data_IF_973624778280
#
_entry.id   IF_973624778280
#
_cell.length_a   1.000
_cell.length_b   1.000
_cell.length_c   1.000
_cell.angle_alpha   90.00
_cell.angle_beta   90.00
_cell.angle_gamma   90.00
#
_symmetry.space_group_name_H-M   'P 1'
#
loop_
_entity.id
_entity.type
_entity.pdbx_description
1 polymer ?
#
# COMPACT_ATOMS: atom_id res chain seq x y z
N UNK A 1 -21.17 15.40 -2.73
CA UNK A 1 -20.02 14.84 -3.83
C UNK A 1 -20.85 13.08 -3.74
N UNK A 2 -20.61 12.72 -4.67
CA UNK A 2 -20.87 11.00 -4.81
C UNK A 2 -19.41 10.70 -4.79
N UNK A 3 -19.64 9.41 -3.79
CA UNK A 3 -17.83 9.32 -3.71
C UNK A 3 -18.41 7.70 -3.69
N UNK A 4 -17.51 6.81 -4.63
CA UNK A 4 -17.10 5.35 -4.93
C UNK A 4 -16.16 4.81 -4.62
N UNK A 5 -16.20 4.11 -3.57
CA UNK A 5 -15.18 3.24 -2.42
C UNK A 5 -15.16 1.85 -3.67
N UNK A 6 -13.79 1.55 -3.91
CA UNK A 6 -13.76 0.49 -5.11
C UNK A 6 -13.17 -0.69 -4.24
N UNK A 7 -13.78 -1.62 -3.99
CA UNK A 7 -13.64 -2.73 -2.62
C UNK A 7 -14.48 -3.99 -2.52
N UNK A 8 -13.59 -5.19 -2.60
CA UNK A 8 -14.38 -6.28 -2.38
C UNK A 8 -15.33 -6.82 -1.29
N UNK A 9 -14.93 -5.83 0.05
CA UNK A 9 -15.52 -6.22 1.30
C UNK A 9 -16.21 -5.27 1.94
N UNK A 10 -17.01 -4.88 2.33
CA UNK A 10 -17.56 -3.62 2.78
C UNK A 10 -17.75 -3.33 3.98
N UNK A 11 -17.14 -4.40 4.70
CA UNK A 11 -17.11 -4.58 5.79
C UNK A 11 -15.61 -4.30 6.87
N UNK A 12 -14.59 -4.21 5.58
CA UNK A 12 -13.47 -3.39 6.10
C UNK A 12 -13.62 -2.39 7.30
N UNK A 13 -12.37 -2.38 8.36
CA UNK A 13 -12.48 -1.12 9.31
C UNK A 13 -12.74 0.18 8.50
N UNK A 14 -11.27 0.32 7.73
CA UNK A 14 -11.63 1.98 6.92
C UNK A 14 -12.48 2.15 5.60
N UNK A 15 -13.00 1.36 5.29
CA UNK A 15 -14.66 1.44 4.50
C UNK A 15 -15.23 1.69 5.24
N UNK A 16 -16.02 1.29 6.12
CA UNK A 16 -17.02 1.23 6.86
C UNK A 16 -16.10 2.68 7.69
N UNK A 17 -15.77 2.87 8.22
CA UNK A 17 -15.49 4.28 8.97
C UNK A 17 -15.27 5.42 7.80
N UNK A 18 -14.66 5.37 6.69
CA UNK A 18 -15.00 6.22 5.63
C UNK A 18 -15.87 6.63 5.04
N UNK A 19 -17.18 5.48 5.11
CA UNK A 19 -18.47 5.34 4.84
C UNK A 19 -19.49 6.50 5.57
N UNK A 20 -19.16 5.90 6.98
CA UNK A 20 -19.96 6.75 7.90
C UNK A 20 -19.31 7.99 7.98
N UNK A 21 -18.01 8.64 7.95
CA UNK A 21 -17.38 10.08 8.13
C UNK A 21 -18.29 10.53 6.76
N UNK A 22 -18.01 10.36 5.45
CA UNK A 22 -18.62 10.93 4.05
C UNK A 22 -19.85 11.17 4.66
N UNK A 23 -20.67 10.58 4.46
CA UNK A 23 -22.27 9.85 4.97
C UNK A 23 -22.50 11.44 6.40
N UNK A 24 -21.81 11.19 7.26
CA UNK A 24 -22.33 12.36 8.35
C UNK A 24 -21.93 13.68 7.74
N UNK A 25 -20.81 13.92 6.53
CA UNK A 25 -20.85 15.16 5.75
C UNK A 25 -21.83 15.76 4.81
N UNK A 26 -22.50 14.73 4.28
CA UNK A 26 -24.10 14.57 3.76
C UNK A 26 -23.55 14.18 2.02
N UNK A 27 -22.48 13.60 2.27
CA UNK A 27 -21.95 12.84 0.44
C UNK A 27 -22.92 11.82 0.53
N UNK A 28 -23.11 11.08 -1.08
CA UNK A 28 -23.38 9.64 -1.20
C UNK A 28 -22.71 9.42 -1.65
N UNK A 29 -22.54 8.01 -0.95
CA UNK A 29 -21.69 7.12 -0.56
C UNK A 29 -21.95 5.77 -1.58
N UNK A 30 -21.40 5.34 -2.26
CA UNK A 30 -21.62 4.06 -3.46
C UNK A 30 -20.34 2.89 -3.10
N UNK A 31 -20.59 1.66 -2.32
CA UNK A 31 -19.61 1.03 -2.34
C UNK A 31 -19.55 -0.04 -3.59
N UNK A 32 -18.12 -0.24 -4.61
CA UNK A 32 -18.50 -1.29 -5.72
C UNK A 32 -17.43 -2.30 -5.86
N UNK A 33 -17.55 -3.21 -5.69
CA UNK A 33 -16.89 -4.56 -6.11
C UNK A 33 -16.02 -4.70 -6.96
N UNK A 34 -15.09 -4.47 -7.86
CA UNK A 34 -14.15 -4.30 -8.77
C UNK A 34 -15.02 -5.30 -9.71
N UNK A 35 -15.11 -6.53 -9.60
CA UNK A 35 -15.50 -7.87 -9.74
C UNK A 35 -17.16 -7.95 -10.54
N UNK A 36 -17.30 -6.85 -9.69
CA UNK A 36 -19.12 -6.77 -10.42
C UNK A 36 -19.27 -5.56 -11.06
N UNK A 37 -17.73 -4.91 -12.13
CA UNK A 37 -18.04 -4.46 -13.08
C UNK A 37 -17.90 -5.05 -14.69
N UNK A 38 -18.50 -4.62 -15.63
CA UNK A 38 -18.33 -4.36 -16.76
C UNK A 38 -17.70 -3.19 -17.64
N UNK A 39 -16.16 -3.78 -18.21
CA UNK A 39 -15.58 -2.23 -18.74
C UNK A 39 -15.92 -2.63 -20.37
N UNK A 40 -16.77 -1.39 -20.70
CA UNK A 40 -17.28 -1.44 -21.62
C UNK A 40 -16.67 -0.48 -23.00
N UNK A 41 -15.35 -0.89 -23.80
CA UNK A 41 -15.03 -0.13 -25.17
C UNK A 41 -15.81 -0.42 -26.67
N UNK A 42 -16.74 0.60 -26.50
CA UNK A 42 -17.68 0.27 -27.86
C UNK A 42 -17.81 1.76 -28.40
N UNK A 43 -17.47 1.56 -29.74
CA UNK A 43 -17.46 3.01 -31.12
C UNK A 43 -16.95 3.97 -30.12
N UNK A 44 -15.67 3.85 -29.72
CA UNK A 44 -14.95 5.42 -29.25
C UNK A 44 -15.33 5.53 -28.30
N UNK A 45 -16.10 5.07 -27.53
CA UNK A 45 -16.64 5.28 -25.72
C UNK A 45 -16.07 4.49 -25.13
N UNK A 46 -15.93 5.23 -23.72
CA UNK A 46 -15.40 4.33 -22.75
C UNK A 46 -16.54 4.39 -21.86
N UNK A 47 -16.95 3.49 -21.18
CA UNK A 47 -18.05 3.08 -20.14
C UNK A 47 -18.12 2.40 -19.45
N UNK A 48 -18.58 1.73 -18.02
CA UNK A 48 -18.55 1.02 -17.14
C UNK A 48 -20.37 0.29 -16.50
N UNK A 49 -20.77 -0.76 -17.01
CA UNK A 49 -21.74 -1.14 -16.10
C UNK A 49 -21.59 -2.10 -14.32
N UNK A 50 -22.19 -1.29 -13.76
CA UNK A 50 -22.09 -2.09 -12.35
C UNK A 50 -23.56 -2.75 -11.90
N UNK A 51 -23.45 -4.25 -11.76
CA UNK A 51 -24.18 -4.94 -11.75
C UNK A 51 -25.46 -5.06 -12.56
N UNK A 52 -25.00 -5.01 -13.95
CA UNK A 52 -25.27 -5.07 -15.01
C UNK A 52 -26.31 -3.85 -15.11
N UNK A 53 -25.98 -2.95 -14.49
CA UNK A 53 -26.45 -1.17 -15.24
C UNK A 53 -25.89 -0.56 -15.40
N UNK A 54 -26.03 0.11 -16.00
CA UNK A 54 -25.46 1.72 -16.50
C UNK A 54 -25.00 2.54 -15.39
N UNK A 55 -23.31 2.51 -15.28
CA UNK A 55 -22.91 3.42 -14.30
C UNK A 55 -23.31 4.87 -14.09
N UNK A 56 -23.79 5.61 -14.17
CA UNK A 56 -24.50 6.95 -13.97
C UNK A 56 -23.06 7.75 -13.12
N UNK A 57 -22.18 7.57 -13.11
CA UNK A 57 -21.27 7.51 -12.87
C UNK A 57 -20.65 8.63 -11.02
N UNK A 58 -19.39 8.75 -10.35
CA UNK A 58 -19.21 9.33 -9.23
C UNK A 58 -18.43 10.80 -9.64
N UNK A 59 -18.61 11.29 -8.71
CA UNK A 59 -17.34 12.94 -8.51
C UNK A 59 -16.19 12.17 -7.90
N UNK A 60 -15.82 11.14 -7.26
CA UNK A 60 -14.72 10.91 -6.69
C UNK A 60 -15.20 8.89 -6.83
N UNK A 61 -14.01 8.24 -7.06
CA UNK A 61 -13.31 7.10 -7.01
C UNK A 61 -12.15 6.87 -6.23
N UNK A 62 -12.48 6.17 -5.18
CA UNK A 62 -10.89 5.82 -3.58
C UNK A 62 -11.35 4.10 -4.08
N UNK A 63 -9.50 4.02 -4.61
CA UNK A 63 -9.90 2.61 -4.42
C UNK A 63 -9.25 2.03 -3.01
N UNK A 64 -10.03 1.37 -2.39
CA UNK A 64 -9.65 0.46 -1.50
C UNK A 64 -9.22 -1.13 -1.38
N UNK A 65 -8.61 -0.88 -2.50
CA UNK A 65 -8.25 -2.53 -3.19
C UNK A 65 -7.82 -3.66 -2.05
N UNK A 66 -6.29 -3.05 -1.58
CA UNK A 66 -5.47 -3.73 -0.33
C UNK A 66 -4.74 -4.85 -1.11
N UNK A 67 -5.05 -6.37 -0.87
CA UNK A 67 -4.03 -7.42 -0.96
C UNK A 67 -5.00 -8.12 -2.76
N UNK A 68 -6.09 -7.01 -2.83
CA UNK A 68 -7.00 -7.10 -3.92
C UNK A 68 -6.35 -6.55 -5.33
N UNK A 69 -5.74 -5.84 -5.43
CA UNK A 69 -5.12 -4.99 -6.57
C UNK A 69 -4.77 -6.14 -7.73
N UNK A 70 -5.34 -6.40 -8.33
CA UNK A 70 -5.08 -7.35 -9.61
C UNK A 70 -5.34 -6.81 -10.79
N UNK A 71 -4.85 -7.08 -11.90
CA UNK A 71 -4.69 -6.32 -13.22
C UNK A 71 -6.54 -6.15 -13.85
N UNK A 72 -7.42 -6.99 -13.17
CA UNK A 72 -8.93 -6.51 -13.90
C UNK A 72 -9.24 -5.32 -13.03
N UNK A 73 -8.82 -5.06 -11.98
CA UNK A 73 -8.88 -3.84 -10.86
C UNK A 73 -7.85 -2.72 -11.47
N UNK A 74 -6.84 -2.32 -11.82
CA UNK A 74 -6.14 -1.99 -12.37
C UNK A 74 -6.89 -1.68 -13.63
N UNK A 75 -7.50 -2.58 -14.01
CA UNK A 75 -8.03 -1.90 -15.75
C UNK A 75 -9.03 -1.31 -15.16
N UNK A 76 -9.74 -1.25 -14.29
CA UNK A 76 -11.25 -0.33 -14.10
C UNK A 76 -10.69 0.35 -13.77
N UNK A 77 -9.76 0.98 -12.74
CA UNK A 77 -9.06 2.22 -12.17
C UNK A 77 -8.81 2.93 -13.28
N UNK A 78 -8.10 2.59 -14.23
CA UNK A 78 -7.37 2.99 -15.62
C UNK A 78 -8.51 3.64 -16.53
N UNK A 79 -9.65 2.52 -16.63
CA UNK A 79 -11.05 2.87 -17.09
C UNK A 79 -11.84 3.99 -16.81
N UNK A 80 -11.71 4.46 -15.71
CA UNK A 80 -12.09 5.60 -14.40
C UNK A 80 -11.57 6.59 -15.42
N UNK A 81 -9.77 6.39 -15.06
CA UNK A 81 -9.13 7.86 -15.89
C UNK A 81 -9.28 8.26 -16.83
N UNK A 82 -9.33 7.59 -17.59
CA UNK A 82 -9.81 8.17 -18.98
C UNK A 82 -11.27 8.39 -19.36
N UNK A 83 -12.07 8.04 -18.67
CA UNK A 83 -13.58 8.37 -18.67
C UNK A 83 -13.64 9.57 -17.69
N UNK A 84 -12.60 10.72 -17.80
CA UNK A 84 -12.06 11.63 -16.81
C UNK A 84 -13.16 11.48 -15.43
N UNK A 85 -12.64 10.63 -14.57
CA UNK A 85 -13.05 10.59 -13.18
C UNK A 85 -11.65 11.20 -12.52
N UNK A 86 -11.36 11.34 -10.94
CA UNK A 86 -10.89 11.79 -10.53
C UNK A 86 -10.68 10.68 -9.40
N UNK A 87 -9.64 9.86 -9.60
CA UNK A 87 -9.56 8.51 -8.63
C UNK A 87 -8.10 8.77 -7.69
N UNK A 88 -8.45 8.59 -6.73
CA UNK A 88 -7.54 8.31 -5.28
C UNK A 88 -7.16 7.25 -4.75
N UNK A 89 -6.02 6.56 -4.51
CA UNK A 89 -5.05 6.99 -5.41
C UNK A 89 -5.35 6.76 -6.88
N UNK A 90 -4.60 7.36 -7.57
CA UNK A 90 -4.25 7.09 -9.28
C UNK A 90 -3.52 5.29 -9.66
N UNK A 91 -4.18 5.10 -10.82
CA UNK A 91 -4.42 3.96 -11.39
C UNK A 91 -2.47 3.03 -11.98
N UNK A 92 -1.38 4.72 -12.08
CA UNK A 92 -0.18 4.56 -12.15
C UNK A 92 0.41 3.86 -10.51
N UNK A 93 0.05 5.26 -9.21
CA UNK A 93 0.30 4.64 -7.99
C UNK A 93 -0.25 3.40 -7.55
N UNK A 94 -1.41 3.07 -7.86
CA UNK A 94 -1.82 1.69 -7.25
C UNK A 94 -0.50 0.20 -7.83
N UNK A 95 -0.40 0.31 -9.31
CA UNK A 95 0.14 -0.42 -10.22
C UNK A 95 2.08 -0.26 -9.19
N UNK A 96 2.83 0.93 -8.66
CA UNK A 96 3.83 0.90 -8.23
C UNK A 96 3.84 0.47 -7.32
N UNK A 97 2.60 0.45 -6.54
CA UNK A 97 3.09 0.34 -5.10
C UNK A 97 2.79 -1.36 -4.43
N UNK A 98 1.88 -1.97 -5.28
CA UNK A 98 1.34 -3.09 -5.23
C UNK A 98 3.09 -4.09 -5.56
N UNK A 99 4.09 -3.68 -6.16
CA UNK A 99 5.39 -4.14 -6.72
C UNK A 99 6.13 -3.90 -6.12
N UNK A 100 6.90 -4.86 -5.15
CA UNK A 100 8.17 -4.00 -3.91
C UNK A 100 9.19 -4.13 -4.88
N UNK A 101 9.43 -4.81 -5.82
CA UNK A 101 10.79 -4.65 -6.69
C UNK A 101 10.79 -3.37 -7.35
N UNK A 102 9.56 -2.64 -8.23
CA UNK A 102 9.37 -0.93 -8.27
C UNK A 102 9.45 -0.41 -7.25
N UNK A 103 8.97 0.01 -5.84
CA UNK A 103 9.13 0.45 -5.10
C UNK A 103 10.53 0.89 -4.11
N UNK A 104 11.18 -0.48 -3.97
CA UNK A 104 12.75 -0.33 -4.17
C UNK A 104 13.40 0.39 -4.38
N UNK A 105 13.58 0.02 -6.27
CA UNK A 105 13.74 0.92 -6.92
C UNK A 105 13.57 2.25 -7.19
N UNK A 106 12.50 2.98 -7.29
CA UNK A 106 12.52 3.96 -7.12
C UNK A 106 12.87 4.72 -5.70
N UNK A 107 12.99 4.32 -4.43
CA UNK A 107 13.46 4.45 -3.20
C UNK A 107 14.78 4.69 -3.10
N UNK A 108 15.30 3.99 -4.08
CA UNK A 108 17.00 3.97 -4.26
C UNK A 108 16.97 5.28 -4.90
N UNK A 109 16.31 5.27 -5.84
CA UNK A 109 16.68 6.83 -7.08
C UNK A 109 16.45 7.68 -6.44
N UNK A 110 15.61 7.45 -5.24
CA UNK A 110 15.37 9.02 -4.83
C UNK A 110 16.09 9.50 -3.41
N UNK A 111 17.21 8.52 -3.33
CA UNK A 111 17.96 8.50 -2.12
C UNK A 111 17.75 8.13 -0.84
N UNK A 112 16.25 7.44 -0.93
CA UNK A 112 15.66 6.99 0.55
C UNK A 112 16.11 5.64 0.99
N UNK A 113 17.19 5.49 2.57
CA UNK A 113 17.38 4.70 3.11
C UNK A 113 16.55 3.69 2.98
N UNK A 114 16.65 2.29 2.02
CA UNK A 114 16.31 1.45 2.55
C UNK A 114 17.08 -0.16 2.81
N UNK A 115 16.11 -0.97 3.23
CA UNK A 115 17.18 -2.61 3.42
C UNK A 115 17.90 -2.60 1.91
N UNK A 116 19.05 -3.41 2.07
CA UNK A 116 19.47 -3.95 0.66
C UNK A 116 18.66 -5.00 0.78
N UNK A 117 18.48 -4.90 -1.00
CA UNK A 117 17.34 -5.31 -2.09
C UNK A 117 18.35 -6.28 -2.76
N UNK A 118 17.69 -7.67 -3.41
CA UNK A 118 18.12 -8.26 -4.37
C UNK A 118 17.52 -9.00 -5.25
N UNK A 119 17.26 -9.11 -6.59
CA UNK A 119 15.93 -9.80 -7.18
C UNK A 119 16.48 -10.67 -7.57
N UNK A 120 16.41 -12.25 -7.09
CA UNK A 120 16.82 -13.05 -7.65
C UNK A 120 15.59 -14.27 -8.77
N UNK A 121 16.01 -14.31 -10.41
CA UNK A 121 14.97 -14.19 -11.02
C UNK A 121 15.26 -16.01 -11.24
N UNK A 122 16.22 -16.61 -11.03
CA UNK A 122 16.63 -17.87 -11.28
C UNK A 122 17.76 -18.00 -10.16
N UNK A 123 17.52 -19.64 -9.55
CA UNK A 123 18.28 -20.33 -8.28
C UNK A 123 19.87 -19.54 -8.85
N UNK A 124 20.57 -19.81 -10.15
CA UNK A 124 21.84 -19.24 -9.93
C UNK A 124 22.15 -18.17 -9.26
N UNK A 125 21.37 -17.06 -9.10
CA UNK A 125 21.66 -15.93 -8.63
C UNK A 125 21.22 -16.10 -7.26
N UNK A 126 20.90 -16.85 -6.23
CA UNK A 126 20.35 -17.08 -4.54
C UNK A 126 21.60 -16.79 -3.78
N UNK A 127 23.08 -17.41 -4.24
CA UNK A 127 23.78 -17.14 -3.46
C UNK A 127 24.53 -15.72 -3.35
N UNK A 128 24.55 -15.54 -4.76
CA UNK A 128 25.33 -13.87 -4.88
C UNK A 128 24.15 -12.78 -4.43
N UNK A 129 23.07 -13.01 -4.39
CA UNK A 129 21.69 -12.19 -3.59
C UNK A 129 22.01 -12.19 -2.23
N UNK A 130 22.00 -13.29 -1.66
CA UNK A 130 22.37 -13.33 -0.14
C UNK A 130 23.34 -12.69 0.29
N UNK A 131 24.78 -12.68 -0.54
CA UNK A 131 25.89 -12.21 -0.22
C UNK A 131 26.01 -10.82 -0.32
N UNK A 132 25.34 -10.00 -1.36
CA UNK A 132 24.77 -8.84 -1.25
C UNK A 132 23.84 -8.26 -0.54
N UNK A 133 22.66 -9.14 0.59
CA UNK A 133 21.97 -8.45 1.26
C UNK A 133 22.56 -8.34 2.77
N UNK A 134 23.79 -9.07 2.96
CA UNK A 134 24.68 -9.45 3.86
C UNK A 134 24.44 -10.61 4.77
N UNK A 135 24.11 -11.88 3.64
CA UNK A 135 24.02 -13.28 4.14
C UNK A 135 22.41 -13.23 5.22
N UNK A 136 22.29 -14.42 5.59
CA UNK A 136 21.72 -15.24 6.53
C UNK A 136 21.80 -14.60 8.38
N UNK A 137 20.35 -14.13 8.97
CA UNK A 137 19.56 -14.36 8.22
C UNK A 137 19.29 -13.41 6.93
N UNK A 138 18.11 -13.97 6.21
CA UNK A 138 17.67 -13.35 5.25
C UNK A 138 16.12 -12.98 5.04
N UNK A 139 15.48 -11.90 4.40
CA UNK A 139 13.97 -12.24 4.31
C UNK A 139 13.62 -12.32 2.89
N UNK A 140 13.03 -13.63 2.47
CA UNK A 140 12.95 -13.92 1.17
C UNK A 140 10.89 -13.62 1.25
N UNK A 141 11.27 -12.94 0.06
CA UNK A 141 9.79 -11.98 -0.33
C UNK A 141 9.41 -12.27 -1.73
N UNK A 142 7.59 -12.61 -2.42
CA UNK A 142 7.55 -12.41 -3.67
C UNK A 142 6.91 -10.96 -4.19
N UNK A 143 7.77 -10.56 -4.71
CA UNK A 143 7.28 -8.87 -5.65
C UNK A 143 5.98 -8.37 -5.39
N UNK A 144 5.09 -9.28 -5.63
CA UNK A 144 3.55 -9.38 -5.26
C UNK A 144 2.82 -9.78 -4.35
N UNK A 145 3.15 -9.60 -3.56
CA UNK A 145 2.42 -9.82 -2.14
C UNK A 145 2.14 -8.74 -1.12
N UNK A 146 0.51 -9.41 -0.53
CA UNK A 146 0.10 -8.54 1.02
C UNK A 146 0.15 -9.36 2.35
N UNK A 147 -0.60 -8.76 3.00
CA UNK A 147 -0.62 -8.84 4.42
C UNK A 147 0.26 -9.85 4.92
N UNK A 148 1.71 -9.63 4.63
CA UNK A 148 2.69 -10.66 5.30
C UNK A 148 2.66 -11.99 4.58
N UNK A 149 1.56 -12.24 3.58
CA UNK A 149 1.71 -13.23 2.87
C UNK A 149 3.27 -13.79 1.67
N UNK A 150 3.87 -14.61 1.78
CA UNK A 150 4.96 -15.14 0.88
C UNK A 150 6.27 -13.57 1.35
N UNK A 151 5.99 -13.92 2.35
CA UNK A 151 7.57 -13.07 3.65
C UNK A 151 8.07 -14.01 4.21
N UNK A 152 9.21 -14.63 4.07
CA UNK A 152 10.05 -15.73 4.93
C UNK A 152 11.21 -15.25 5.54
N UNK A 153 11.62 -15.60 6.90
CA UNK A 153 12.66 -15.55 7.39
C UNK A 153 13.73 -16.27 6.41
N UNK A 154 14.88 -16.75 6.29
CA UNK A 154 15.72 -17.97 6.01
C UNK A 154 16.90 -17.51 6.86
N UNK A 155 17.07 -17.92 8.15
CA UNK A 155 17.78 -18.03 8.38
C UNK A 155 19.66 -19.24 8.83
N UNK A 156 19.21 -19.44 7.46
CA UNK A 156 20.73 -20.50 7.03
C UNK A 156 20.46 -20.23 5.54
N UNK A 157 21.65 -20.59 4.43
CA UNK A 157 21.77 -20.83 3.40
C UNK A 157 20.67 -21.63 3.06
N UNK A 158 20.71 -22.88 3.50
CA UNK A 158 20.05 -24.15 3.20
C UNK A 158 18.49 -23.70 3.45
N UNK A 159 18.26 -22.88 3.99
CA UNK A 159 16.82 -22.50 4.53
C UNK A 159 16.63 -21.43 3.67
N UNK A 160 17.22 -20.79 3.19
CA UNK A 160 17.12 -19.61 1.99
C UNK A 160 16.84 -20.62 0.53
N UNK A 161 17.72 -21.47 0.35
CA UNK A 161 17.81 -22.26 -0.77
C UNK A 161 16.30 -23.11 -0.99
N UNK A 162 16.02 -24.25 0.12
CA UNK A 162 14.76 -24.24 0.21
C UNK A 162 13.22 -23.75 0.06
N UNK A 163 13.84 -22.05 0.59
CA UNK A 163 12.39 -21.28 -0.18
C UNK A 163 12.47 -21.34 -1.02
N UNK A 164 13.60 -20.59 -1.41
CA UNK A 164 13.42 -20.06 -2.93
C UNK A 164 12.88 -21.14 -4.29
N UNK A 165 13.53 -22.56 -4.11
CA UNK A 165 13.20 -23.60 -4.66
C UNK A 165 11.71 -23.92 -4.52
N UNK A 166 11.20 -23.51 -3.60
CA UNK A 166 9.97 -23.67 -3.40
C UNK A 166 9.07 -22.59 -4.26
N UNK A 167 9.54 -21.46 -4.18
CA UNK A 167 8.90 -20.42 -4.95
C UNK A 167 8.86 -20.27 -6.34
N UNK A 168 9.86 -20.78 -6.88
CA UNK A 168 10.90 -20.90 -8.27
C UNK A 168 9.99 -22.37 -9.38
N UNK A 169 9.92 -23.36 -8.14
CA UNK A 169 8.39 -24.41 -9.34
C UNK A 169 7.28 -24.12 -9.22
N UNK A 170 6.61 -23.26 -8.25
CA UNK A 170 5.49 -22.15 -8.62
C UNK A 170 5.62 -21.39 -9.61
N UNK A 171 7.12 -20.86 -10.80
CA UNK A 171 7.11 -19.70 -11.32
C UNK A 171 6.90 -18.63 -10.61
N UNK A 172 7.31 -18.41 -9.56
CA UNK A 172 7.28 -17.37 -8.77
C UNK A 172 9.13 -16.72 -8.55
N UNK A 173 8.74 -15.51 -8.47
CA UNK A 173 10.28 -14.48 -8.81
C UNK A 173 10.37 -14.32 -7.22
N UNK A 174 11.52 -14.26 -7.15
CA UNK A 174 11.82 -14.31 -5.53
C UNK A 174 13.03 -13.01 -5.29
N UNK A 175 12.71 -12.09 -4.39
CA UNK A 175 13.29 -10.87 -3.34
C UNK A 175 13.86 -11.46 -2.21
N UNK A 176 15.63 -11.24 -2.51
CA UNK A 176 16.16 -11.53 -1.01
C UNK A 176 16.29 -9.98 -0.27
N UNK A 177 16.42 -10.12 0.76
CA UNK A 177 15.97 -8.51 1.36
C UNK A 177 16.92 -8.84 2.58
N UNK A 178 17.78 -8.10 3.01
CA UNK A 178 18.47 -7.43 4.41
C UNK A 178 17.50 -7.70 5.60
N UNK A 179 17.78 -9.03 6.28
CA UNK A 179 17.32 -8.84 8.01
C UNK A 179 17.25 -7.65 8.79
N UNK A 180 17.01 -6.51 9.45
CA UNK A 180 17.40 -5.84 9.82
C UNK A 180 17.11 -6.00 11.01
N UNK A 181 17.95 -6.46 11.57
CA UNK A 181 18.03 -7.06 12.91
C UNK A 181 17.25 -6.56 14.44
N UNK A 182 17.38 -5.30 14.29
CA UNK A 182 17.20 -4.28 15.07
C UNK A 182 16.01 -3.83 15.19
N UNK A 183 14.93 -3.68 14.23
CA UNK A 183 13.82 -3.93 13.93
C UNK A 183 12.87 -5.29 14.29
N UNK A 184 13.46 -6.49 14.42
CA UNK A 184 12.66 -7.33 14.72
C UNK A 184 11.48 -7.41 15.47
N UNK A 185 10.57 -7.54 14.92
CA UNK A 185 8.70 -7.47 14.77
C UNK A 185 9.00 -6.47 15.33
N UNK A 186 9.23 -5.64 15.10
CA UNK A 186 8.49 -3.70 15.35
C UNK A 186 8.83 -3.15 13.73
N UNK A 187 7.84 -2.18 13.14
CA UNK A 187 8.20 -1.66 12.45
C UNK A 187 7.32 0.01 13.09
N UNK A 188 7.54 1.03 12.55
CA UNK A 188 6.95 2.76 12.07
C UNK A 188 6.10 2.57 11.60
N UNK A 189 4.71 2.17 11.27
CA UNK A 189 3.86 2.71 10.39
C UNK A 189 3.37 4.40 10.20
N UNK A 190 3.61 4.99 9.20
CA UNK A 190 3.69 6.73 9.59
C UNK A 190 2.15 6.70 8.37
N UNK A 191 1.22 7.46 8.46
CA UNK A 191 0.19 7.42 7.51
C UNK A 191 0.41 8.82 7.13
N UNK A 192 0.48 8.66 5.63
CA UNK A 192 0.48 9.85 4.31
C UNK A 192 -0.78 10.40 4.03
N UNK A 193 -1.29 11.44 3.87
CA UNK A 193 -2.31 12.25 3.25
C UNK A 193 -2.11 13.22 2.53
N UNK A 194 -2.50 13.42 1.19
CA UNK A 194 -2.45 14.75 0.63
C UNK A 194 -0.66 15.40 0.31
N UNK A 195 0.35 14.14 0.82
CA UNK A 195 1.67 14.41 0.60
C UNK A 195 2.50 14.67 1.78
N UNK A 196 1.66 15.12 2.89
CA UNK A 196 1.99 15.19 4.49
C UNK A 196 1.83 13.93 5.58
N UNK A 197 2.70 13.45 5.74
CA UNK A 197 2.89 12.93 7.11
C UNK A 197 1.62 13.28 8.71
N UNK A 198 0.90 12.66 8.69
CA UNK A 198 -0.28 12.81 9.30
C UNK A 198 0.22 12.38 10.87
N UNK A 199 0.43 11.10 10.74
CA UNK A 199 0.04 10.13 12.36
C UNK A 199 1.51 9.06 11.87
N UNK A 200 1.89 8.29 12.58
CA UNK A 200 2.54 7.61 13.33
C UNK A 200 2.11 6.43 14.12
N UNK A 201 2.19 5.35 14.38
CA UNK A 201 1.33 4.41 15.01
C UNK A 201 3.06 3.20 15.04
N UNK A 202 3.65 2.39 15.90
CA UNK A 202 4.84 1.51 16.57
C UNK A 202 3.50 0.43 16.32
N UNK A 203 4.40 -0.41 15.63
CA UNK A 203 3.43 -2.06 15.42
C UNK A 203 4.49 -2.84 15.63
N UNK A 204 3.51 -4.08 16.54
CA UNK A 204 4.85 -4.72 17.35
C UNK A 204 4.17 -6.14 17.05
N UNK A 205 5.14 -7.27 16.42
CA UNK A 205 4.67 -8.66 16.26
C UNK A 205 3.88 -9.50 17.64
N UNK A 206 3.47 -10.43 17.33
CA UNK A 206 2.92 -11.26 18.51
C UNK A 206 4.58 -12.57 18.61
N UNK A 207 4.13 -12.87 20.18
CA UNK A 207 5.40 -13.48 20.52
C UNK A 207 5.84 -14.90 19.17
N UNK A 208 6.92 -14.97 18.79
CA UNK A 208 7.43 -16.08 17.74
C UNK A 208 7.30 -15.54 16.67
N UNK A 209 6.85 -14.21 16.08
CA UNK A 209 6.43 -13.77 14.87
C UNK A 209 7.51 -12.77 14.73
N UNK A 210 7.64 -12.31 13.47
CA UNK A 210 8.54 -11.52 12.90
C UNK A 210 8.01 -10.21 12.32
N UNK A 211 6.64 -10.83 11.69
CA UNK A 211 6.17 -9.49 10.65
C UNK A 211 5.24 -8.89 11.75
N UNK A 212 5.20 -7.81 12.02
CA UNK A 212 4.15 -6.61 13.03
C UNK A 212 2.88 -5.98 12.33
N UNK A 213 2.41 -6.91 11.18
CA UNK A 213 1.09 -7.17 10.78
C UNK A 213 0.05 -7.30 11.47
N UNK A 214 -0.85 -5.92 11.47
CA UNK A 214 -1.76 -6.14 13.43
C UNK A 214 -2.69 -7.79 12.75
N UNK A 215 -3.00 -7.67 11.07
CA UNK A 215 -3.62 -9.17 10.40
C UNK A 215 -3.11 -10.42 10.46
N UNK A 216 -1.33 -9.88 11.57
CA UNK A 216 -1.28 -11.25 12.03
C UNK A 216 -0.71 -11.50 13.26
N UNK A 217 -1.85 -10.56 13.77
CA UNK A 217 -1.83 -10.54 15.56
C UNK A 217 -0.71 -9.85 15.80
N UNK A 218 -0.44 -8.55 15.34
CA UNK A 218 0.52 -7.71 15.88
C UNK A 218 -0.41 -6.51 16.33
N UNK A 219 0.40 -5.81 17.16
CA UNK A 219 -0.36 -4.83 17.92
C UNK A 219 -0.03 -3.63 17.92
N UNK A 220 -0.92 -2.27 17.73
CA UNK A 220 -0.34 -0.90 17.58
C UNK A 220 -0.07 -0.51 18.84
N UNK A 221 0.33 0.68 19.19
CA UNK A 221 1.24 1.12 19.90
C UNK A 221 0.96 3.56 19.41
N UNK A 222 0.44 4.05 20.25
CA UNK A 222 1.07 5.25 19.81
C UNK A 222 2.44 5.58 19.72
N UNK A 223 2.86 6.70 18.60
CA UNK A 223 4.52 6.99 18.05
C UNK A 223 4.35 8.37 17.72
N UNK A 224 5.65 8.96 18.60
CA UNK A 224 5.72 10.15 18.02
C UNK A 224 6.04 10.46 16.70
N UNK A 225 5.53 11.17 16.00
CA UNK A 225 6.06 11.57 14.24
C UNK A 225 6.89 12.19 14.47
N UNK A 226 8.42 11.59 14.28
CA UNK A 226 9.51 12.75 14.44
C UNK A 226 9.84 13.28 12.78
N UNK A 227 10.20 14.29 12.82
CA UNK A 227 10.53 15.08 11.70
C UNK A 227 11.06 14.06 10.31
N UNK A 228 12.06 13.42 11.06
CA UNK A 228 13.27 12.76 10.26
C UNK A 228 12.19 11.30 9.48
N UNK A 229 11.06 10.86 10.23
CA UNK A 229 10.38 10.04 9.30
C UNK A 229 9.06 10.49 9.06
N UNK A 230 8.65 11.62 9.44
CA UNK A 230 7.89 12.73 8.16
C UNK A 230 8.47 13.02 7.21
N UNK A 231 9.38 13.11 7.15
CA UNK A 231 9.94 13.05 5.41
C UNK A 231 10.58 12.17 4.91
N UNK A 232 11.13 11.12 5.58
CA UNK A 232 11.13 9.85 4.68
C UNK A 232 9.78 9.33 3.97
N UNK A 233 8.76 9.58 5.06
CA UNK A 233 7.74 9.11 4.25
C UNK A 233 7.09 10.02 3.63
N UNK A 234 6.61 10.91 3.53
CA UNK A 234 6.76 12.26 2.53
C UNK A 234 6.85 11.85 1.17
N UNK A 235 8.21 11.66 1.09
CA UNK A 235 9.38 11.54 -0.03
C UNK A 235 8.92 10.31 -0.33
N UNK A 236 8.70 8.87 0.16
CA UNK A 236 8.64 7.58 -0.17
C UNK A 236 6.87 7.43 -1.20
N UNK A 237 6.08 8.40 -0.66
CA UNK A 237 4.63 8.61 -1.06
C UNK A 237 4.50 8.82 -2.21
N UNK A 238 5.64 10.09 -1.85
CA UNK A 238 5.72 11.24 -3.68
C UNK A 238 6.11 10.68 -4.76
N UNK A 239 7.23 9.83 -4.23
CA UNK A 239 8.09 8.98 -5.63
C UNK A 239 7.19 7.59 -5.95
N UNK A 240 6.10 7.23 -5.46
CA UNK A 240 5.48 6.36 -5.49
C UNK A 240 4.48 7.10 -6.20
N UNK A 241 4.21 8.07 -6.49
CA UNK A 241 2.88 8.94 -6.69
C UNK A 241 1.34 8.71 -5.99
N UNK A 242 1.84 8.69 -4.64
CA UNK A 242 0.55 8.29 -3.61
C UNK A 242 -0.18 9.35 -3.08
N UNK A 243 -1.33 9.60 -3.00
CA UNK A 243 -2.19 10.68 -2.50
C UNK A 243 -2.51 10.57 -0.75
N UNK A 244 -2.84 8.85 -0.65
CA UNK A 244 -2.95 8.21 0.53
C UNK A 244 -1.97 7.04 0.74
N UNK A 245 -1.00 7.11 1.51
CA UNK A 245 -0.29 6.07 1.97
C UNK A 245 0.18 5.67 3.20
N UNK A 246 0.40 4.20 3.63
CA UNK A 246 0.37 3.66 4.68
C UNK A 246 1.94 3.76 4.18
N UNK A 247 2.96 4.00 5.06
CA UNK A 247 4.37 4.30 4.83
C UNK A 247 5.57 3.24 6.18
N UNK A 248 6.05 2.12 5.90
CA UNK A 248 6.48 1.19 7.01
C UNK A 248 7.66 1.61 6.73
N UNK A 249 8.25 2.00 8.08
CA UNK A 249 9.58 2.25 8.35
C UNK A 249 10.39 1.19 9.46
N UNK A 250 11.72 0.81 9.36
CA UNK A 250 12.44 -0.04 10.15
C UNK A 250 13.21 0.41 10.58
N UNK A 251 13.77 0.48 12.11
CA UNK A 251 14.27 1.02 12.86
C UNK A 251 16.01 -0.20 12.89
N UNK A 252 16.56 0.55 12.03
CA UNK A 252 18.15 0.26 12.38
C UNK A 252 18.94 1.40 12.94
N UNK A 253 20.34 0.48 13.33
CA UNK A 253 21.28 1.02 14.19
C UNK A 253 21.34 2.71 13.37
N UNK A 254 21.58 3.95 14.33
CA UNK A 254 21.57 5.13 13.92
C UNK A 254 20.64 5.63 12.57
N UNK A 255 19.99 5.11 12.32
CA UNK A 255 18.50 5.33 10.87
C UNK A 255 17.13 4.69 10.70
N UNK A 256 16.45 5.46 10.28
CA UNK A 256 15.20 4.73 9.92
C UNK A 256 15.12 4.42 8.36
N UNK A 257 14.58 3.05 7.73
CA UNK A 257 14.49 2.68 6.78
C UNK A 257 13.58 2.16 6.31
N UNK A 258 12.91 2.65 5.08
CA UNK A 258 11.96 3.07 3.93
C UNK A 258 11.72 1.66 3.84
N UNK A 259 10.85 0.68 4.38
CA UNK A 259 10.81 -1.00 4.55
C UNK A 259 9.54 -1.09 3.17
N UNK A 260 8.54 -0.63 2.93
CA UNK A 260 7.47 -0.12 1.84
C UNK A 260 6.11 0.74 1.96
N UNK A 261 5.36 0.66 0.95
CA UNK A 261 4.31 1.79 0.77
C UNK A 261 3.07 1.33 0.48
N UNK A 262 2.05 1.05 1.42
CA UNK A 262 0.57 0.77 1.05
C UNK A 262 -0.51 1.42 0.72
N UNK A 263 -0.80 2.12 -0.74
CA UNK A 263 -2.06 2.47 -1.47
C UNK A 263 -2.97 2.28 -0.89
N UNK A 264 -3.73 1.40 -0.13
CA UNK A 264 -4.82 1.27 1.13
C UNK A 264 -4.43 1.25 2.49
N UNK A 265 -4.04 1.96 3.15
CA UNK A 265 -3.67 1.65 4.57
C UNK A 265 -4.95 1.42 5.08
N UNK A 266 -4.69 0.34 5.78
CA UNK A 266 -5.81 0.30 7.29
C UNK A 266 -5.79 1.24 7.87
N UNK A 267 -6.54 1.73 8.92
CA UNK A 267 -6.47 3.11 10.03
C UNK A 267 -6.79 2.65 11.09
N UNK A 268 -7.25 1.02 11.34
CA UNK A 268 -7.47 0.59 12.88
C UNK A 268 -6.68 0.76 13.94
N UNK A 269 -5.34 0.52 13.35
CA UNK A 269 -4.46 0.90 14.53
C UNK A 269 -3.99 2.22 14.77
N UNK A 270 -4.08 3.11 14.08
CA UNK A 270 -4.33 4.54 14.24
C UNK A 270 -5.48 4.68 15.28
N UNK A 271 -6.44 4.05 15.16
CA UNK A 271 -7.56 4.57 15.84
C UNK A 271 -7.38 3.97 17.22
N UNK A 272 -6.67 2.23 17.55
CA UNK A 272 -6.48 1.81 18.82
C UNK A 272 -5.51 2.65 19.32
N UNK A 273 -4.42 3.48 18.94
CA UNK A 273 -3.34 4.34 19.27
C UNK A 273 -4.31 5.41 20.09
N UNK A 274 -5.43 5.81 19.59
CA UNK A 274 -6.38 7.40 20.14
C UNK A 274 -6.36 7.87 19.31
N UNK A 275 -6.48 7.89 18.27
CA UNK A 275 -6.81 9.15 17.40
C UNK A 275 -7.52 8.42 16.20
N UNK A 276 -8.79 9.57 16.65
CA UNK A 276 -10.03 9.08 16.01
C UNK A 276 -10.18 10.29 14.43
N UNK A 277 -9.43 11.37 14.38
CA UNK A 277 -9.47 12.21 13.34
C UNK A 277 -8.72 11.63 12.25
N UNK A 278 -8.15 10.23 12.40
CA UNK A 278 -7.48 9.71 11.05
C UNK A 278 -8.27 9.77 9.98
N UNK A 279 -9.70 9.66 9.82
CA UNK A 279 -10.76 9.36 9.05
C UNK A 279 -11.31 10.34 8.55
N UNK A 280 -11.85 11.71 9.28
CA UNK A 280 -11.64 13.37 9.24
C UNK A 280 -10.60 13.42 8.53
N UNK A 281 -9.23 13.81 8.58
CA UNK A 281 -8.24 13.77 7.10
C UNK A 281 -8.44 13.44 6.17
N UNK A 282 -8.66 12.00 6.03
CA UNK A 282 -8.62 11.21 4.64
C UNK A 282 -9.84 12.03 4.07
N UNK A 283 -11.04 12.19 4.49
CA UNK A 283 -12.29 13.08 3.97
C UNK A 283 -11.77 14.28 3.50
N UNK A 284 -11.36 15.18 4.49
CA UNK A 284 -11.04 16.39 4.41
C UNK A 284 -10.80 16.59 2.68
N UNK A 285 -9.45 15.41 2.93
CA UNK A 285 -8.57 15.56 2.00
C UNK A 285 -9.27 15.20 0.20
N UNK A 286 -10.06 14.22 0.29
CA UNK A 286 -10.59 14.07 -0.73
C UNK A 286 -11.69 15.22 -1.14
N UNK A 287 -12.13 15.96 -0.07
CA UNK A 287 -13.32 17.21 -0.54
C UNK A 287 -12.03 17.96 -1.37
N UNK A 288 -11.25 18.99 -0.83
CA UNK A 288 -10.01 19.21 -1.18
C UNK A 288 -9.83 18.99 -2.79
N UNK A 289 -9.46 17.72 -2.76
CA UNK A 289 -8.86 17.13 -4.03
C UNK A 289 -10.21 17.44 -5.18
N UNK A 290 -11.53 16.98 -4.87
CA UNK A 290 -12.47 17.26 -5.88
C UNK A 290 -12.79 18.49 -6.09
N UNK A 291 -12.82 19.59 -4.71
CA UNK A 291 -13.33 21.12 -5.37
C UNK A 291 -11.93 21.54 -6.33
N UNK A 292 -10.50 21.41 -6.31
CA UNK A 292 -9.28 21.59 -7.34
C UNK A 292 -9.56 21.15 -8.95
N UNK A 293 -10.20 19.42 -8.80
CA UNK A 293 -10.62 18.76 -10.14
C UNK A 293 -11.75 19.89 -10.53
N UNK A 294 -13.12 19.89 -10.16
CA UNK A 294 -13.99 20.80 -11.02
C UNK A 294 -13.73 22.02 -10.81
N UNK A 295 -12.67 22.73 -10.27
CA UNK A 295 -12.59 24.18 -11.18
C UNK A 295 -11.45 24.29 -11.46
N UNK A 296 -11.00 23.58 -12.78
CA UNK A 296 -9.59 23.69 -13.29
C UNK A 296 -9.72 25.53 -13.90
N UNK A 297 -8.38 26.39 -13.23
CA UNK A 297 -8.09 27.47 -13.74
C UNK A 297 -8.19 28.72 -13.17
N UNK A 298 -8.12 28.23 -10.90
CA UNK A 298 -8.14 29.34 -10.70
C UNK A 298 -6.92 28.85 -9.63
N UNK A 299 -5.72 28.93 -10.46
CA UNK A 299 -4.18 28.51 -9.85
C UNK A 299 -3.33 29.30 -10.89
#
# INVERSE_FOLDING_TARGET
MRLAILCRDENLHAVRRITVEARRRRHRVQIMDPYRTLLKIVRGEVAIEFEGKSFGGADVFMPRLGAGISNHSLALVRHLEISGCLVINSCGALDIARDKLRTAQLFVRAGLPSPRTAFAPDPIYLPRALELVGGPPAVIKLPRSTKGHGVMIAETLEAAQSIADAMWALERDVIVQEFVREAKGSDLRVLVVGGKAVRAVRRRASRGEFRSNLHQGGTAYPARLTRHAAILSERAAEVCGLDIAGVDLLQATGELKVLEVNAAPGIEGFECAGDERIVSLIVDYIETRWEEWRTPGRG
#
